data_IF_859656315156
#
_entry.id   IF_859656315156
#
_cell.length_a   1.000
_cell.length_b   1.000
_cell.length_c   1.000
_cell.angle_alpha   90.00
_cell.angle_beta   90.00
_cell.angle_gamma   90.00
#
_symmetry.space_group_name_H-M   'P 1'
#
loop_
_entity.id
_entity.type
_entity.pdbx_description
1 polymer ?
#
# COMPACT_ATOMS: atom_id res chain seq x y z
N UNK A 1 32.52 90.16 20.03
CA UNK A 1 33.44 89.16 20.10
C UNK A 1 33.35 88.18 18.42
N UNK A 2 33.81 89.15 17.26
CA UNK A 2 32.78 88.31 15.98
C UNK A 2 33.95 88.43 15.13
N UNK A 3 33.64 87.53 14.10
CA UNK A 3 34.32 87.50 12.56
C UNK A 3 34.46 86.58 12.17
N UNK A 4 33.63 85.21 11.22
CA UNK A 4 33.69 85.57 10.14
C UNK A 4 35.38 85.69 9.47
N UNK A 5 35.69 84.92 8.28
CA UNK A 5 34.90 84.17 7.01
C UNK A 5 35.76 83.60 6.06
N UNK A 6 35.65 82.41 5.64
CA UNK A 6 36.53 81.79 4.65
C UNK A 6 38.04 81.79 4.40
N UNK A 7 38.79 81.04 3.99
CA UNK A 7 38.54 80.61 2.41
C UNK A 7 39.20 79.16 1.93
N UNK A 8 39.05 78.04 1.48
CA UNK A 8 39.86 77.11 1.05
C UNK A 8 40.29 75.35 1.91
N UNK A 9 39.87 74.48 1.19
CA UNK A 9 39.44 74.05 -0.08
C UNK A 9 40.58 73.47 -1.10
N UNK A 10 40.43 71.86 -0.73
CA UNK A 10 40.70 70.80 -1.60
C UNK A 10 40.61 69.71 -1.32
N UNK A 11 40.46 68.35 -2.47
CA UNK A 11 40.64 67.23 -2.28
C UNK A 11 41.18 66.25 -1.32
N UNK A 12 40.16 65.28 -0.80
CA UNK A 12 40.32 63.77 -0.75
C UNK A 12 39.39 62.71 -1.75
N UNK A 13 39.39 62.13 -2.23
CA UNK A 13 38.79 60.65 -2.86
C UNK A 13 38.00 60.11 -1.74
N UNK A 14 36.50 59.74 -2.74
CA UNK A 14 35.73 59.09 -3.37
C UNK A 14 35.62 57.30 -3.04
N UNK A 15 34.54 57.46 -2.71
CA UNK A 15 33.60 56.34 -3.25
C UNK A 15 32.17 55.80 -3.94
N UNK A 16 32.35 55.34 -4.93
CA UNK A 16 31.11 55.69 -5.85
C UNK A 16 30.30 54.08 -4.78
N UNK A 17 29.50 54.53 -4.61
CA UNK A 17 28.14 53.30 -4.29
C UNK A 17 26.51 53.81 -3.36
N UNK A 18 26.08 54.60 -3.79
CA UNK A 18 24.30 55.26 -3.33
C UNK A 18 23.37 54.34 -4.46
N UNK A 19 23.34 52.89 -3.69
CA UNK A 19 22.05 52.33 -4.01
C UNK A 19 21.69 50.97 -3.85
N UNK A 20 21.55 50.96 -2.56
CA UNK A 20 21.55 49.24 -1.71
C UNK A 20 20.85 49.23 -0.67
N UNK A 21 19.74 50.14 -0.41
CA UNK A 21 19.08 50.31 0.98
C UNK A 21 18.39 48.77 1.19
N UNK A 22 18.21 47.65 0.82
CA UNK A 22 17.61 46.58 0.27
C UNK A 22 16.76 46.58 1.92
N UNK A 23 15.17 46.53 1.45
CA UNK A 23 14.19 46.32 2.59
C UNK A 23 13.55 45.01 2.78
N UNK A 24 14.16 44.37 3.79
CA UNK A 24 14.09 43.15 4.51
C UNK A 24 12.05 43.53 4.81
N UNK A 25 11.69 42.47 3.82
CA UNK A 25 9.81 42.28 3.90
C UNK A 25 10.31 41.10 4.73
N UNK A 26 9.70 41.45 6.28
CA UNK A 26 9.90 40.24 7.02
C UNK A 26 8.37 39.42 6.91
N UNK A 27 9.02 38.26 6.00
CA UNK A 27 7.33 37.34 5.20
C UNK A 27 7.27 36.83 7.24
N UNK A 28 5.93 37.06 7.37
CA UNK A 28 5.48 36.13 8.53
C UNK A 28 5.15 34.85 8.18
N UNK A 29 5.58 33.83 9.44
CA UNK A 29 5.81 32.23 9.34
C UNK A 29 4.52 32.25 9.11
N UNK A 30 3.65 31.54 7.60
CA UNK A 30 2.48 30.92 7.79
C UNK A 30 3.08 29.51 8.88
N UNK A 31 2.20 29.66 10.31
CA UNK A 31 1.68 28.88 11.07
C UNK A 31 0.60 27.89 10.09
N UNK A 32 0.62 26.52 9.67
CA UNK A 32 -0.10 25.70 9.48
C UNK A 32 -1.52 25.75 9.36
N UNK A 33 -2.66 26.30 8.85
CA UNK A 33 -4.40 26.14 9.92
C UNK A 33 -4.43 24.59 9.91
N UNK A 34 -4.75 24.24 11.57
CA UNK A 34 -4.94 22.52 11.49
C UNK A 34 -6.09 22.56 11.14
N UNK A 35 -5.20 21.61 10.43
CA UNK A 35 -6.47 20.64 9.15
C UNK A 35 -7.66 20.24 9.67
N UNK A 36 -9.04 20.45 9.70
CA UNK A 36 -9.95 19.93 9.93
C UNK A 36 -10.00 18.15 10.22
N UNK A 37 -10.22 17.69 11.01
CA UNK A 37 -10.10 16.35 10.73
C UNK A 37 -10.57 15.18 10.24
N UNK A 38 -9.58 15.11 9.11
CA UNK A 38 -9.99 15.07 7.62
C UNK A 38 -10.58 13.57 7.36
N UNK A 39 -11.10 12.73 6.27
CA UNK A 39 -11.53 11.90 6.11
C UNK A 39 -9.76 11.26 5.94
N UNK A 40 -9.47 10.21 6.45
CA UNK A 40 -8.33 9.96 6.94
C UNK A 40 -7.72 9.14 5.41
N UNK A 41 -6.24 8.66 5.23
CA UNK A 41 -5.27 7.64 6.56
C UNK A 41 -5.28 9.11 7.39
N UNK A 42 -5.49 9.03 8.65
CA UNK A 42 -4.59 9.41 9.91
C UNK A 42 -3.68 9.46 10.19
N UNK A 43 -2.71 10.29 10.94
CA UNK A 43 -1.68 9.86 11.43
C UNK A 43 -2.29 9.33 13.20
N UNK A 44 -1.13 8.77 13.97
CA UNK A 44 -1.41 7.85 15.11
C UNK A 44 -2.01 9.05 16.18
N UNK A 45 -1.33 10.58 16.02
CA UNK A 45 -1.71 11.53 17.15
C UNK A 45 -3.35 12.24 17.04
N UNK A 46 -4.50 11.76 15.72
CA UNK A 46 -5.29 12.30 15.33
C UNK A 46 -6.19 11.52 14.87
N UNK A 47 -6.03 9.69 15.23
CA UNK A 47 -6.64 8.85 14.45
C UNK A 47 -8.30 8.64 15.81
N UNK A 48 -9.29 8.57 15.29
CA UNK A 48 -10.53 8.37 16.17
C UNK A 48 -10.17 6.98 16.89
N UNK A 49 -10.81 7.13 18.45
CA UNK A 49 -10.81 5.84 19.22
C UNK A 49 -12.07 5.42 19.00
N UNK A 50 -11.92 3.95 19.50
CA UNK A 50 -12.71 2.91 19.45
C UNK A 50 -12.88 2.25 18.18
N UNK A 51 -12.38 2.69 17.41
CA UNK A 51 -12.56 1.51 15.75
C UNK A 51 -11.43 0.25 16.21
N UNK A 52 -12.00 -0.49 16.07
CA UNK A 52 -11.50 -1.80 15.76
C UNK A 52 -10.47 -2.00 14.36
N UNK A 53 -9.16 -2.55 14.55
CA UNK A 53 -7.99 -2.15 14.27
C UNK A 53 -7.17 -3.51 13.65
N UNK A 54 -6.27 -4.24 12.90
CA UNK A 54 -5.62 -5.12 12.89
C UNK A 54 -3.94 -3.88 12.60
N UNK A 55 -3.20 -4.07 13.89
CA UNK A 55 -2.12 -3.32 14.20
C UNK A 55 -0.90 -4.39 12.77
N UNK A 56 -0.31 -3.80 11.99
CA UNK A 56 0.77 -4.10 11.51
C UNK A 56 2.18 -3.14 11.91
N UNK A 57 2.31 -2.43 12.93
CA UNK A 57 3.18 -1.96 13.49
C UNK A 57 2.80 -0.63 12.91
N UNK A 58 3.60 0.22 11.81
CA UNK A 58 3.45 0.97 11.04
C UNK A 58 2.44 1.50 10.12
N UNK A 59 1.39 0.63 9.96
CA UNK A 59 -0.18 0.45 9.66
C UNK A 59 -1.32 -0.38 10.28
N UNK A 60 -2.41 0.42 10.53
CA UNK A 60 -3.43 0.10 11.43
C UNK A 60 -4.66 0.26 10.59
N UNK A 61 -4.92 -1.26 10.34
CA UNK A 61 -6.16 -0.96 9.22
C UNK A 61 -7.06 -1.17 9.86
N UNK A 62 -8.32 -0.69 9.72
CA UNK A 62 -9.74 -0.93 10.14
C UNK A 62 -10.05 -2.18 9.78
N UNK A 63 -11.05 -2.81 10.96
CA UNK A 63 -11.57 -3.85 10.61
C UNK A 63 -13.39 -3.80 9.93
N UNK A 64 -13.07 -3.89 8.51
CA UNK A 64 -14.83 -3.31 7.72
C UNK A 64 -15.19 -5.06 7.18
N UNK A 65 -16.72 -4.68 7.35
CA UNK A 65 -17.29 -6.17 6.94
C UNK A 65 -16.87 -6.39 5.49
N UNK A 66 -17.24 -7.73 4.95
CA UNK A 66 -16.77 -7.95 3.91
C UNK A 66 -15.06 -7.91 3.02
N UNK A 67 -14.44 -6.94 3.67
CA UNK A 67 -13.16 -6.66 3.32
C UNK A 67 -12.34 -7.96 3.75
N UNK A 68 -11.73 -8.83 3.30
CA UNK A 68 -10.07 -9.84 3.50
C UNK A 68 -9.41 -8.92 3.51
N UNK A 69 -8.27 -8.88 4.42
CA UNK A 69 -6.72 -8.86 5.01
C UNK A 69 -6.03 -9.87 4.29
N UNK A 70 -5.56 -9.91 3.15
CA UNK A 70 -4.03 -10.60 2.81
C UNK A 70 -2.77 -9.87 2.93
N UNK A 71 -2.34 -10.78 4.21
CA UNK A 71 -0.80 -9.88 3.99
C UNK A 71 0.26 -11.34 4.24
N UNK A 72 1.22 -10.77 3.05
CA UNK A 72 2.63 -11.68 3.10
C UNK A 72 3.60 -10.87 3.46
N UNK A 73 4.02 -11.94 4.45
CA UNK A 73 5.50 -11.50 4.72
C UNK A 73 6.37 -12.71 4.87
N UNK A 74 7.90 -12.63 4.62
CA UNK A 74 8.83 -13.03 4.82
C UNK A 74 9.27 -14.31 5.90
N UNK A 75 9.74 -15.19 5.75
CA UNK A 75 10.29 -16.11 7.31
C UNK A 75 10.29 -15.40 8.33
N UNK A 76 10.94 -14.27 8.20
CA UNK A 76 11.39 -13.26 9.39
C UNK A 76 10.27 -12.51 9.98
N UNK A 77 8.69 -12.94 9.65
CA UNK A 77 7.50 -12.12 10.13
C UNK A 77 7.67 -10.35 9.49
N UNK A 78 8.59 -10.11 8.75
CA UNK A 78 8.67 -8.82 7.76
C UNK A 78 7.35 -8.95 6.91
N UNK A 79 6.30 -8.17 7.09
CA UNK A 79 5.54 -8.08 6.06
C UNK A 79 5.95 -7.19 4.70
N UNK A 80 5.61 -7.84 3.66
CA UNK A 80 6.58 -7.43 2.26
C UNK A 80 5.10 -7.01 1.44
N UNK A 81 3.99 -7.18 1.38
CA UNK A 81 2.70 -6.73 0.79
C UNK A 81 1.40 -6.97 1.78
N UNK A 82 0.69 -5.47 1.54
CA UNK A 82 -0.89 -6.05 2.36
C UNK A 82 -1.85 -5.62 0.95
N UNK A 83 -2.91 -6.14 0.80
CA UNK A 83 -3.58 -6.23 -0.27
C UNK A 83 -5.10 -6.33 0.66
N UNK A 84 -6.33 -4.99 0.27
CA UNK A 84 -7.39 -5.47 0.81
C UNK A 84 -8.19 -6.43 -0.50
N UNK A 85 -9.04 -6.77 -0.37
CA UNK A 85 -9.71 -7.72 -1.14
C UNK A 85 -11.67 -7.73 -0.53
N UNK A 86 -12.22 -7.32 -2.24
CA UNK A 86 -13.63 -7.31 -1.33
C UNK A 86 -14.68 -7.60 -2.77
N UNK A 87 -14.98 -8.40 -2.77
CA UNK A 87 -15.48 -9.14 -4.20
C UNK A 87 -14.21 -9.30 -5.65
N UNK A 88 -14.63 -8.73 -6.49
CA UNK A 88 -13.15 -8.25 -7.74
C UNK A 88 -12.70 -7.37 -7.46
N UNK A 89 -12.60 -6.49 -6.85
CA UNK A 89 -11.93 -5.36 -6.27
C UNK A 89 -10.82 -5.71 -4.88
N UNK A 90 -9.78 -5.05 -5.48
CA UNK A 90 -8.66 -5.01 -4.34
C UNK A 90 -8.11 -3.76 -4.32
N UNK A 91 -7.05 -3.24 -3.18
CA UNK A 91 -7.01 -1.98 -2.79
C UNK A 91 -5.14 -2.78 -1.99
N UNK A 92 -4.21 -2.46 -2.66
CA UNK A 92 -2.86 -2.71 -2.20
C UNK A 92 -2.32 -1.60 -1.75
N UNK A 93 -2.01 -1.88 -0.73
CA UNK A 93 -1.40 -0.92 0.40
C UNK A 93 0.38 -1.11 0.54
N UNK A 94 1.39 0.25 0.54
CA UNK A 94 2.67 0.31 0.93
C UNK A 94 2.56 1.55 1.91
N UNK A 95 3.25 2.39 3.08
CA UNK A 95 3.54 3.21 3.49
C UNK A 95 4.91 3.37 3.85
N UNK A 96 5.68 4.87 3.21
CA UNK A 96 6.98 5.40 3.42
C UNK A 96 6.87 6.35 4.02
N UNK A 97 8.93 6.38 4.15
CA UNK A 97 9.04 7.98 5.57
C UNK A 97 8.96 8.86 4.21
N UNK A 98 8.22 10.24 4.82
CA UNK A 98 8.59 11.80 3.85
C UNK A 98 9.55 12.45 5.10
N UNK A 99 9.51 13.25 4.29
CA UNK A 99 10.61 14.37 5.23
C UNK A 99 9.85 15.37 6.00
N UNK A 100 10.20 16.24 6.59
CA UNK A 100 9.00 17.48 7.30
C UNK A 100 8.67 18.59 6.86
N UNK A 101 9.04 18.90 5.72
CA UNK A 101 9.03 19.93 4.67
C UNK A 101 8.05 20.01 3.85
N UNK A 102 7.97 18.43 2.84
CA UNK A 102 7.12 18.52 1.88
C UNK A 102 6.40 16.90 2.07
N UNK A 103 5.35 16.42 1.35
CA UNK A 103 4.82 15.56 0.63
C UNK A 103 6.18 14.72 -0.46
N UNK A 104 5.44 13.42 -0.26
CA UNK A 104 6.68 12.53 -1.73
C UNK A 104 5.90 12.32 -2.35
N UNK A 105 4.63 12.49 -2.77
CA UNK A 105 3.47 11.50 -3.89
C UNK A 105 3.56 12.24 -4.98
N UNK A 106 3.89 13.60 -5.10
CA UNK A 106 4.33 14.01 -6.72
C UNK A 106 5.51 13.00 -7.18
N UNK A 107 6.63 13.65 -6.07
CA UNK A 107 7.79 12.66 -6.75
C UNK A 107 7.58 11.09 -7.30
N UNK A 108 7.00 10.29 -6.44
CA UNK A 108 6.37 8.58 -6.56
C UNK A 108 6.15 8.90 -7.66
N UNK A 109 4.81 9.61 -8.00
CA UNK A 109 3.75 9.49 -8.88
C UNK A 109 4.55 9.99 -10.53
N UNK A 110 5.45 10.53 -10.32
CA UNK A 110 6.55 10.91 -11.32
C UNK A 110 7.27 9.98 -11.81
N UNK A 111 8.29 9.25 -10.50
CA UNK A 111 8.48 7.56 -10.98
C UNK A 111 8.26 6.72 -11.30
N UNK A 112 6.57 6.58 -10.77
CA UNK A 112 6.15 5.54 -11.43
C UNK A 112 5.50 5.82 -12.78
N UNK A 113 4.79 6.97 -13.00
CA UNK A 113 4.79 7.49 -14.59
C UNK A 113 5.90 7.20 -15.58
N UNK A 114 6.89 7.14 -14.79
CA UNK A 114 8.45 7.09 -15.96
C UNK A 114 8.57 5.16 -16.09
N UNK A 115 8.30 4.60 -14.76
CA UNK A 115 8.54 3.24 -15.18
C UNK A 115 7.57 2.41 -15.96
N UNK A 116 6.49 2.79 -15.67
CA UNK A 116 5.66 2.58 -16.43
C UNK A 116 5.73 2.83 -17.79
N UNK A 117 6.15 4.13 -18.43
CA UNK A 117 6.50 4.50 -19.51
C UNK A 117 7.53 3.75 -20.29
N UNK A 118 8.50 3.30 -19.47
CA UNK A 118 9.55 2.84 -19.70
C UNK A 118 9.20 1.11 -19.82
N UNK A 119 8.21 0.34 -19.22
CA UNK A 119 7.66 -0.76 -19.51
C UNK A 119 6.49 -0.64 -20.81
N UNK A 120 6.61 0.59 -21.46
CA UNK A 120 5.87 0.98 -22.67
C UNK A 120 4.30 0.76 -22.39
N UNK A 121 3.95 0.88 -20.97
CA UNK A 121 2.56 0.84 -20.40
C UNK A 121 2.05 2.62 -20.84
N UNK A 122 0.73 3.07 -21.26
CA UNK A 122 0.40 4.18 -21.26
C UNK A 122 0.05 4.77 -19.84
N UNK A 123 0.22 5.56 -19.07
CA UNK A 123 -0.21 6.50 -18.02
C UNK A 123 -1.01 7.65 -18.12
N UNK A 124 -1.90 8.10 -17.52
CA UNK A 124 -3.02 9.32 -17.12
C UNK A 124 -2.61 9.56 -15.76
N UNK A 125 -2.72 10.67 -15.69
CA UNK A 125 -2.77 11.79 -14.24
C UNK A 125 -4.03 12.04 -14.42
N UNK A 126 -4.80 12.31 -13.14
CA UNK A 126 -5.86 12.50 -13.14
C UNK A 126 -6.57 12.56 -11.53
N UNK A 127 -7.38 13.97 -11.64
CA UNK A 127 -7.96 14.73 -9.90
C UNK A 127 -8.62 14.17 -9.72
N UNK A 128 -8.29 13.53 -8.22
CA UNK A 128 -9.07 12.90 -6.93
C UNK A 128 -9.07 13.16 -6.12
N UNK A 129 -9.85 12.44 -4.93
CA UNK A 129 -10.13 12.90 -3.63
C UNK A 129 -8.65 13.52 -2.99
N UNK A 130 -7.65 13.03 -3.14
CA UNK A 130 -6.38 13.15 -2.52
C UNK A 130 -5.38 14.16 -3.27
N UNK A 131 -6.40 14.53 -4.14
CA UNK A 131 -4.98 15.29 -5.31
C UNK A 131 -5.27 13.85 -6.60
N UNK A 132 -3.82 14.65 -7.12
CA UNK A 132 -3.95 13.79 -8.81
C UNK A 132 -3.36 12.67 -8.33
N UNK A 133 -4.17 11.84 -8.92
CA UNK A 133 -3.88 10.14 -8.86
C UNK A 133 -3.20 9.57 -10.50
N UNK A 134 -2.89 8.63 -10.74
CA UNK A 134 -2.33 7.87 -11.74
C UNK A 134 -2.91 6.75 -11.80
N UNK A 135 -3.35 6.53 -13.46
CA UNK A 135 -4.24 5.78 -13.54
C UNK A 135 -3.68 5.12 -15.42
N UNK A 136 -3.39 3.74 -15.05
CA UNK A 136 -2.98 2.89 -16.14
C UNK A 136 -3.33 1.37 -16.65
N UNK A 137 -3.36 1.20 -17.48
CA UNK A 137 -4.03 -0.85 -18.32
C UNK A 137 -2.65 -1.23 -18.76
N UNK A 138 -2.17 -2.26 -17.51
CA UNK A 138 -1.17 -3.25 -17.81
C UNK A 138 -1.61 -4.26 -18.24
N UNK A 139 -0.93 -5.30 -18.66
CA UNK A 139 -1.25 -6.48 -19.84
C UNK A 139 -0.67 -7.94 -18.39
N UNK A 140 -1.36 -7.93 -17.84
CA UNK A 140 -1.38 -9.31 -16.63
C UNK A 140 -1.33 -10.51 -17.56
N UNK A 141 -0.45 -11.58 -16.74
CA UNK A 141 -0.98 -13.10 -17.71
C UNK A 141 -2.32 -13.57 -17.59
N UNK A 142 -3.45 -13.04 -16.15
CA UNK A 142 -4.76 -12.96 -16.64
C UNK A 142 -5.61 -12.28 -17.69
N UNK A 143 -5.09 -11.00 -18.02
CA UNK A 143 -5.55 -10.43 -18.99
C UNK A 143 -4.97 -9.01 -19.57
N UNK A 144 -5.53 -7.87 -19.29
CA UNK A 144 -5.74 -6.28 -19.41
C UNK A 144 -6.34 -6.29 -17.87
N UNK A 145 -5.61 -5.28 -17.05
CA UNK A 145 -6.13 -5.00 -15.67
C UNK A 145 -5.90 -3.47 -15.44
N UNK A 146 -6.80 -2.64 -15.22
CA UNK A 146 -6.50 -1.77 -14.77
C UNK A 146 -5.91 -1.44 -13.32
N UNK A 147 -5.41 -0.26 -12.96
CA UNK A 147 -4.56 0.04 -11.98
C UNK A 147 -4.91 1.41 -11.84
N UNK A 148 -4.96 1.98 -10.80
CA UNK A 148 -5.27 3.37 -10.22
C UNK A 148 -4.23 3.43 -9.01
N UNK A 149 -3.35 3.98 -9.12
CA UNK A 149 -2.45 4.30 -7.74
C UNK A 149 -3.22 5.87 -7.77
N UNK A 150 -3.39 6.04 -5.84
CA UNK A 150 -3.78 6.78 -5.39
C UNK A 150 -2.72 7.13 -4.27
N UNK A 151 -1.82 8.30 -3.51
CA UNK A 151 -1.14 8.84 -2.59
C UNK A 151 -1.63 9.58 -1.39
N UNK A 152 -1.19 9.62 -0.74
CA UNK A 152 -2.10 10.54 0.24
C UNK A 152 -0.54 10.99 1.58
N UNK A 153 -0.15 12.00 1.09
CA UNK A 153 0.67 12.69 2.33
C UNK A 153 0.52 12.98 3.77
N UNK A 154 0.91 12.78 4.59
CA UNK A 154 0.47 13.04 5.89
C UNK A 154 1.90 12.94 6.98
N UNK A 155 1.80 13.44 8.45
CA UNK A 155 2.34 13.61 9.02
C UNK A 155 4.11 12.80 8.77
N UNK A 156 5.34 13.42 8.28
CA UNK A 156 6.36 13.02 7.97
C UNK A 156 6.09 11.08 7.01
N UNK A 157 4.78 10.96 6.38
CA UNK A 157 4.89 9.80 5.71
C UNK A 157 3.89 10.13 4.66
N UNK A 158 3.82 8.94 3.69
CA UNK A 158 3.30 8.61 2.20
C UNK A 158 2.61 7.15 2.52
N UNK A 159 1.30 7.22 2.42
CA UNK A 159 0.39 5.99 1.85
C UNK A 159 0.32 5.93 0.76
N UNK A 160 0.51 5.13 0.11
CA UNK A 160 0.47 4.43 -2.03
C UNK A 160 -0.68 3.79 -1.49
N UNK A 161 -2.12 3.74 -1.70
CA UNK A 161 -3.29 2.86 -2.32
C UNK A 161 -2.74 2.65 -4.21
N UNK A 162 -2.74 1.12 -4.40
CA UNK A 162 -3.19 0.99 -5.89
C UNK A 162 -4.68 -0.17 -5.75
N UNK A 163 -5.38 0.56 -6.21
CA UNK A 163 -6.86 0.07 -6.82
C UNK A 163 -6.50 -0.76 -8.00
N UNK A 164 -7.20 -2.23 -7.58
CA UNK A 164 -7.43 -2.90 -9.25
C UNK A 164 -8.65 -3.50 -9.54
N UNK A 165 -9.52 -3.72 -10.42
CA UNK A 165 -10.40 -4.31 -10.61
C UNK A 165 -11.21 -2.56 -10.93
N UNK A 166 -12.94 -3.45 -10.96
CA UNK A 166 -13.90 -1.96 -11.09
C UNK A 166 -13.41 -0.79 -10.34
N UNK A 167 -13.04 -0.88 -9.12
CA UNK A 167 -12.21 0.06 -8.29
C UNK A 167 -10.99 1.02 -8.63
N UNK A 168 -10.83 0.49 -9.90
CA UNK A 168 -9.18 1.53 -10.78
C UNK A 168 -10.11 2.16 -11.82
N UNK A 169 -10.86 1.30 -12.57
CA UNK A 169 -12.00 2.26 -13.44
C UNK A 169 -12.85 3.23 -13.00
N UNK A 170 -13.66 3.06 -11.74
CA UNK A 170 -14.69 3.62 -11.52
C UNK A 170 -14.45 4.09 -9.89
N UNK A 171 -13.66 4.98 -9.14
CA UNK A 171 -13.52 5.13 -7.97
C UNK A 171 -15.00 4.96 -6.93
N UNK A 172 -16.28 5.11 -7.55
CA UNK A 172 -17.22 4.48 -6.57
C UNK A 172 -17.99 3.39 -6.32
N UNK A 173 -17.15 2.17 -7.17
CA UNK A 173 -16.92 1.05 -7.25
C UNK A 173 -16.04 0.41 -6.24
N UNK A 174 -15.20 1.95 -5.34
CA UNK A 174 -14.53 1.31 -4.46
C UNK A 174 -15.21 0.77 -2.82
N UNK A 175 -15.97 1.07 -2.79
CA UNK A 175 -17.37 0.49 -1.50
C UNK A 175 -16.15 0.75 -0.41
N UNK A 176 -16.54 -0.77 0.31
CA UNK A 176 -15.90 -1.46 1.45
C UNK A 176 -13.56 -0.59 1.73
N UNK A 177 -13.59 -0.84 0.36
CA UNK A 177 -11.88 -0.41 0.34
C UNK A 177 -11.83 0.86 0.48
N UNK A 178 -12.27 1.88 0.18
CA UNK A 178 -12.60 3.16 0.22
C UNK A 178 -12.99 3.46 1.83
N UNK A 179 -13.84 2.68 2.41
CA UNK A 179 -13.65 2.64 3.81
C UNK A 179 -12.39 2.40 4.68
N UNK A 180 -11.99 1.12 4.13
CA UNK A 180 -10.70 0.85 4.49
C UNK A 180 -9.34 2.00 4.71
N UNK A 181 -9.58 2.82 3.12
CA UNK A 181 -8.51 3.56 3.16
C UNK A 181 -8.73 4.65 3.64
N UNK A 182 -9.84 5.38 3.90
CA UNK A 182 -10.42 6.17 4.87
C UNK A 182 -10.61 5.72 6.37
N UNK A 183 -10.33 5.29 6.58
CA UNK A 183 -10.15 4.50 8.09
C UNK A 183 -8.47 4.11 8.66
N UNK A 184 -7.62 4.05 7.33
CA UNK A 184 -6.69 4.08 8.35
C UNK A 184 -5.69 4.43 9.12
N UNK A 185 -4.58 4.47 9.73
CA UNK A 185 -4.36 4.97 10.83
C UNK A 185 -2.86 4.89 10.50
N UNK A 186 -1.36 5.71 10.10
CA UNK A 186 0.16 5.30 10.15
C UNK A 186 0.68 5.83 11.37
N UNK A 187 1.66 4.91 12.09
CA UNK A 187 2.27 5.15 13.16
C UNK A 187 3.93 4.82 12.40
N UNK A 188 4.50 6.19 12.03
CA UNK A 188 5.25 6.23 11.72
C UNK A 188 7.09 5.86 12.95
N UNK A 189 6.27 6.02 14.04
CA UNK A 189 7.52 6.03 15.28
C UNK A 189 8.11 7.20 15.46
N UNK A 190 8.70 7.37 16.53
CA UNK A 190 9.77 8.50 16.51
C UNK A 190 10.64 8.94 15.92
N UNK A 191 11.47 7.86 15.23
CA UNK A 191 12.71 7.15 14.89
C UNK A 191 12.76 8.31 13.59
N UNK A 192 14.48 8.19 13.31
CA UNK A 192 14.76 8.88 12.04
C UNK A 192 14.57 7.68 10.89
N UNK A 193 13.99 7.64 9.73
CA UNK A 193 14.29 7.10 8.97
C UNK A 193 14.48 7.77 7.44
N UNK A 194 15.57 7.19 6.84
CA UNK A 194 15.51 8.02 5.37
C UNK A 194 14.36 8.37 4.66
N UNK A 195 14.06 9.03 3.73
CA UNK A 195 13.04 9.47 3.05
C UNK A 195 13.01 8.37 1.56
N UNK A 196 11.74 7.96 1.31
CA UNK A 196 11.23 7.17 0.41
C UNK A 196 11.36 5.74 0.55
N UNK A 197 12.37 5.49 2.25
CA UNK A 197 12.10 4.23 2.66
C UNK A 197 10.82 3.28 2.98
N UNK A 198 10.48 2.01 2.87
CA UNK A 198 9.00 1.94 3.18
C UNK A 198 8.77 1.40 4.75
N UNK A 199 8.08 2.08 5.64
CA UNK A 199 8.13 1.39 7.14
C UNK A 199 7.99 0.43 7.52
N UNK A 200 8.27 0.11 8.67
CA UNK A 200 8.52 -1.56 8.80
C UNK A 200 6.88 -2.33 9.48
N UNK A 201 6.97 -3.33 8.94
CA UNK A 201 5.13 -3.74 8.50
C UNK A 201 5.96 -4.92 9.74
N UNK A 202 4.67 -5.55 10.05
CA UNK A 202 4.88 -6.92 11.06
C UNK A 202 3.49 -7.07 11.38
N UNK A 203 3.47 -8.99 11.24
CA UNK A 203 2.52 -9.44 11.96
C UNK A 203 2.26 -9.35 13.35
N UNK A 204 1.20 -9.15 13.59
CA UNK A 204 0.63 -9.56 15.31
C UNK A 204 1.45 -10.72 15.32
N UNK A 205 1.71 -10.99 16.53
CA UNK A 205 2.48 -12.44 17.23
C UNK A 205 1.51 -13.45 17.31
N UNK A 206 0.11 -13.34 17.97
CA UNK A 206 -1.17 -14.26 17.55
C UNK A 206 -1.26 -14.44 16.30
N UNK A 207 -1.19 -13.91 15.23
CA UNK A 207 -1.49 -13.94 14.22
C UNK A 207 -0.41 -14.88 13.75
N UNK A 208 1.06 -14.68 13.92
CA UNK A 208 2.22 -15.24 13.66
C UNK A 208 2.11 -16.79 14.18
N UNK A 209 1.69 -16.82 15.26
CA UNK A 209 2.12 -17.88 16.27
C UNK A 209 0.87 -18.87 15.81
N UNK A 210 -0.44 -18.31 15.18
CA UNK A 210 -1.29 -19.13 14.49
C UNK A 210 -0.91 -20.02 12.97
N UNK A 211 -0.28 -19.36 12.17
CA UNK A 211 0.11 -19.49 11.15
C UNK A 211 1.37 -20.72 11.33
N UNK A 212 1.55 -20.44 11.97
CA UNK A 212 3.10 -21.22 12.36
C UNK A 212 2.81 -22.71 12.86
N UNK A 213 1.69 -22.73 13.94
CA UNK A 213 0.88 -24.15 14.26
C UNK A 213 0.26 -24.78 12.99
N UNK A 214 -0.34 -24.28 12.33
CA UNK A 214 -1.12 -24.58 11.25
C UNK A 214 0.40 -25.20 10.27
N UNK A 215 1.22 -24.33 9.89
CA UNK A 215 2.32 -25.08 9.43
C UNK A 215 2.88 -26.37 9.83
N UNK A 216 3.23 -26.48 10.85
CA UNK A 216 3.85 -27.59 11.84
C UNK A 216 2.41 -28.48 11.65
N UNK A 217 1.32 -28.36 11.91
CA UNK A 217 0.36 -29.51 11.98
C UNK A 217 0.04 -30.16 10.13
N UNK A 218 0.49 -29.03 9.19
CA UNK A 218 0.68 -29.56 7.50
C UNK A 218 1.48 -30.89 7.32
N UNK A 219 2.74 -30.23 8.18
CA UNK A 219 3.80 -31.31 7.80
C UNK A 219 3.98 -32.38 8.66
N UNK A 220 3.46 -32.39 9.93
CA UNK A 220 3.26 -33.14 10.65
C UNK A 220 2.06 -34.76 10.45
N UNK A 221 1.27 -34.18 9.29
CA UNK A 221 0.49 -35.25 8.70
C UNK A 221 1.10 -36.65 8.17
N UNK A 222 0.82 -37.37 8.35
CA UNK A 222 1.36 -39.05 8.14
C UNK A 222 1.00 -39.18 6.91
N UNK A 223 2.02 -39.93 6.20
CA UNK A 223 1.87 -40.36 4.66
C UNK A 223 1.55 -41.98 5.19
N UNK A 224 0.10 -41.96 5.78
CA UNK A 224 -0.32 -43.45 5.98
C UNK A 224 -0.53 -44.29 4.85
N UNK A 225 0.13 -45.21 4.15
CA UNK A 225 0.79 -46.60 3.51
C UNK A 225 0.07 -47.50 3.87
N UNK A 226 -1.64 -47.86 3.29
CA UNK A 226 -2.62 -48.84 3.67
C UNK A 226 -1.49 -50.04 2.94
N UNK A 227 -0.63 -50.40 2.57
CA UNK A 227 -0.25 -52.13 1.74
C UNK A 227 -0.05 -53.32 2.99
N UNK A 228 -1.49 -53.65 3.50
CA UNK A 228 -1.24 -54.98 3.93
C UNK A 228 -2.81 -55.58 3.96
N UNK A 229 -3.27 -56.75 3.59
CA UNK A 229 -4.26 -57.48 3.41
C UNK A 229 -4.11 -58.88 3.83
N UNK A 230 -3.82 -59.11 4.29
CA UNK A 230 -3.63 -60.99 5.16
C UNK A 230 -5.34 -61.66 5.16
N UNK A 231 -4.85 -62.90 5.29
CA UNK A 231 -6.55 -63.83 5.09
C UNK A 231 -7.06 -64.61 5.91
N UNK A 232 -8.58 -65.08 4.81
CA UNK A 232 -9.38 -65.54 5.80
C UNK A 232 -9.64 -66.90 4.88
N UNK A 233 -9.68 -67.88 5.52
CA UNK A 233 -9.87 -69.16 4.54
C UNK A 233 -10.86 -70.28 5.16
N UNK A 234 -11.45 -70.91 4.79
CA UNK A 234 -12.91 -71.83 5.14
C UNK A 234 -13.19 -72.15 4.12
N UNK A 235 -13.78 -73.73 4.01
CA UNK A 235 -14.71 -73.94 2.90
C UNK A 235 -16.01 -74.14 2.86
N UNK A 236 -16.71 -74.36 1.91
CA UNK A 236 -16.40 -75.74 0.89
C UNK A 236 -17.12 -75.53 -0.84
N UNK A 237 -17.31 -76.74 -1.02
CA UNK A 237 -17.43 -76.91 -2.69
C UNK A 237 -18.48 -77.23 -3.37
N UNK A 238 -19.03 -76.77 -4.50
CA UNK A 238 -19.41 -77.50 -5.44
C UNK A 238 -19.55 -76.89 -7.00
N UNK A 239 -19.57 -77.64 -8.00
CA UNK A 239 -19.19 -77.67 -9.65
C UNK A 239 -20.34 -78.67 -10.40
N UNK A 240 -20.75 -78.20 -11.72
CA UNK A 240 -19.90 -77.48 -13.13
C UNK A 240 -21.22 -76.90 -13.48
N UNK A 241 -21.87 -77.09 -14.64
CA UNK A 241 -21.18 -76.97 -15.84
C UNK A 241 -22.40 -76.18 -16.55
N UNK A 242 -21.23 -75.63 -18.06
CA UNK A 242 -21.37 -75.78 -19.35
C UNK A 242 -22.63 -74.57 -19.75
N UNK A 243 -21.48 -73.26 -20.31
CA UNK A 243 -21.75 -72.71 -22.02
C UNK A 243 -22.92 -72.54 -22.59
N UNK A 244 -23.66 -71.46 -23.09
CA UNK A 244 -24.16 -71.54 -24.22
C UNK A 244 -23.62 -70.38 -25.20
N UNK A 245 -23.39 -70.21 -26.18
CA UNK A 245 -23.01 -68.43 -26.86
C UNK A 245 -24.22 -67.56 -27.24
N UNK A 246 -23.78 -66.51 -28.15
CA UNK A 246 -24.83 -65.41 -28.36
C UNK A 246 -25.57 -65.72 -29.99
N UNK A 247 -26.63 -65.15 -30.02
CA UNK A 247 -27.46 -64.52 -31.45
C UNK A 247 -26.68 -63.45 -32.20
N UNK A 248 -26.69 -63.02 -33.08
CA UNK A 248 -26.46 -62.00 -34.00
C UNK A 248 -28.20 -61.78 -34.37
N UNK A 249 -27.75 -60.16 -34.30
CA UNK A 249 -28.61 -59.31 -34.96
C UNK A 249 -29.05 -59.51 -36.51
N UNK A 250 -30.49 -59.57 -36.94
CA UNK A 250 -30.57 -59.35 -38.13
C UNK A 250 -31.17 -58.08 -37.66
N UNK A 251 -31.45 -56.85 -39.11
CA UNK A 251 -31.70 -56.74 -40.22
C UNK A 251 -31.69 -55.08 -41.12
N UNK A 252 -31.70 -54.56 -41.64
CA UNK A 252 -32.06 -54.96 -42.93
C UNK A 252 -31.15 -54.44 -44.17
#
# INVERSE_FOLDING_TARGET
MFSRRREGGRHARDNSQRRARAERYDEPAVEPDPEVPGVGPYDVADAPDGVQRLDLGSLKIPAVDGVEVRVQANPEGVVQQVVLVHGENALQLGVFAAPRSEGIWDEVRAEIRQSLFDDGVAAEEVDGEYGPELRARVRTPDGLTDLRFVGIDGPRWMVRGVYQGGAAADPASAGPLLDCLHGLVVDRGQEAKPVREPLPLRLPKELAAQAQQGQAQADAAPAEVDEASPPVNGAGPSQPPRRRPSPRPRRT
#
